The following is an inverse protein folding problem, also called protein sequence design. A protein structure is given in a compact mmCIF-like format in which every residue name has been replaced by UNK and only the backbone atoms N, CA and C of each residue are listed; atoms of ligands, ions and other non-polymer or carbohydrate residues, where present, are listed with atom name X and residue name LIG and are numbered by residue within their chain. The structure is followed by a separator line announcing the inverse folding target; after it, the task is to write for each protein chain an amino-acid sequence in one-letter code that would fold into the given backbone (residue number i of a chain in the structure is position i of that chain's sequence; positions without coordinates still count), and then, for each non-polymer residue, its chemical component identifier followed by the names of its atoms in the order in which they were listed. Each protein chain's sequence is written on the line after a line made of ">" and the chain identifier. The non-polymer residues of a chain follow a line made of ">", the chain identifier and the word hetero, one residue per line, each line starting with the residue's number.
data_IF_804359399410
#
_entry.id   IF_804359399410
#
_cell.length_a   1.000
_cell.length_b   1.000
_cell.length_c   1.000
_cell.angle_alpha   90.00
_cell.angle_beta   90.00
_cell.angle_gamma   90.00
#
_symmetry.space_group_name_H-M   'P 1'
#
loop_
_entity.id
_entity.type
_entity.pdbx_description
1 polymer ?
#
# COMPACT_ATOMS: atom_id res chain seq x y z
N UNK A 1 -4.76 -3.71 9.03
CA UNK A 1 -4.71 -4.00 10.21
C UNK A 1 -6.29 -5.72 10.58
N UNK A 2 -6.12 -6.69 10.68
CA UNK A 2 -7.18 -7.67 11.29
C UNK A 2 -7.06 -7.91 12.56
N UNK A 3 -6.64 -7.56 13.19
CA UNK A 3 -6.30 -8.65 14.46
C UNK A 3 -6.26 -7.25 15.76
N UNK A 4 -5.86 -6.23 15.31
CA UNK A 4 -5.58 -5.14 16.92
C UNK A 4 -6.76 -4.55 17.05
N UNK A 5 -7.73 -5.10 18.15
CA UNK A 5 -9.13 -4.18 18.31
C UNK A 5 -9.06 -2.24 17.78
N UNK A 6 -10.05 -1.59 17.60
CA UNK A 6 -10.67 -2.41 16.98
C UNK A 6 -10.82 -3.01 15.64
N UNK A 7 -9.61 -3.30 15.03
CA UNK A 7 -10.02 -4.23 13.59
C UNK A 7 -9.99 -5.48 13.93
N UNK A 8 -10.46 -6.49 13.22
CA UNK A 8 -11.00 -7.66 13.55
C UNK A 8 -11.04 -8.32 12.06
N UNK A 9 -11.04 -9.57 11.21
CA UNK A 9 -11.45 -10.27 10.58
C UNK A 9 -12.57 -9.46 9.31
N UNK A 10 -13.58 -9.24 10.00
CA UNK A 10 -14.92 -8.81 9.79
C UNK A 10 -14.98 -7.56 9.83
N UNK A 11 -14.04 -7.04 10.32
CA UNK A 11 -14.28 -5.38 10.88
C UNK A 11 -12.48 -5.17 10.13
N UNK A 12 -11.94 -5.53 8.94
CA UNK A 12 -10.52 -4.58 8.52
C UNK A 12 -10.53 -3.23 8.41
N UNK A 13 -9.52 -2.61 9.47
CA UNK A 13 -8.98 -0.91 9.81
C UNK A 13 -7.59 -0.90 8.86
N UNK A 14 -7.73 0.04 8.18
CA UNK A 14 -6.05 1.09 7.91
C UNK A 14 -5.54 1.20 8.99
N UNK A 15 -4.28 0.85 8.34
CA UNK A 15 -3.12 1.09 9.46
C UNK A 15 -1.83 1.61 8.63
N UNK A 16 -1.18 2.20 9.08
CA UNK A 16 -0.27 3.41 8.79
C UNK A 16 1.37 2.51 9.20
N UNK A 17 2.08 2.46 8.21
CA UNK A 17 3.45 1.65 8.38
C UNK A 17 4.20 1.95 7.96
N UNK A 18 5.75 1.99 7.96
CA UNK A 18 6.63 1.99 7.16
C UNK A 18 6.86 0.44 6.35
N UNK A 19 7.16 1.58 4.95
CA UNK A 19 7.01 -0.59 3.82
C UNK A 19 8.68 -0.29 3.46
N UNK A 20 9.06 -1.31 3.89
CA UNK A 20 10.59 -2.11 2.93
C UNK A 20 10.29 -3.28 2.74
N UNK A 21 9.36 -3.71 1.84
CA UNK A 21 9.04 -5.62 1.71
C UNK A 21 9.00 -5.52 0.39
N UNK A 22 9.01 -6.87 -0.86
CA UNK A 22 8.80 -7.19 -1.91
C UNK A 22 7.60 -8.28 -1.78
N UNK A 23 7.07 -9.21 -0.50
CA UNK A 23 6.24 -9.80 -0.91
C UNK A 23 4.84 -9.23 -0.45
N UNK A 24 4.10 -10.15 -1.64
CA UNK A 24 2.70 -9.59 -2.28
C UNK A 24 1.82 -10.03 -1.41
N UNK A 25 2.08 -10.43 -0.31
CA UNK A 25 0.92 -10.78 0.66
C UNK A 25 -0.11 -10.16 1.51
N UNK A 26 0.21 -8.78 1.24
CA UNK A 26 -0.52 -7.68 2.20
C UNK A 26 0.06 -6.18 1.20
N UNK A 27 -1.01 -5.27 1.10
CA UNK A 27 -0.82 -4.00 0.23
C UNK A 27 0.05 -3.27 1.43
N UNK A 28 0.01 -2.16 0.52
CA UNK A 28 1.29 -1.50 1.08
C UNK A 28 1.64 0.03 0.92
N UNK A 29 0.45 0.74 0.58
CA UNK A 29 0.31 1.99 0.17
C UNK A 29 -1.34 1.87 -0.46
N UNK A 30 -1.48 3.58 -0.03
CA UNK A 30 -2.92 3.85 0.23
C UNK A 30 -3.12 4.89 -1.72
N UNK A 31 -3.67 4.84 -2.21
CA UNK A 31 -3.93 5.46 -3.62
C UNK A 31 -4.97 6.46 -3.38
N UNK A 32 -5.43 7.71 -2.62
CA UNK A 32 -6.37 8.54 -2.83
C UNK A 32 -5.92 9.95 -3.93
N UNK A 33 -4.75 9.55 -4.81
CA UNK A 33 -4.89 11.43 -5.22
C UNK A 33 -5.40 11.00 -6.78
N UNK A 34 -6.39 10.62 -7.04
CA UNK A 34 -6.89 10.34 -8.38
C UNK A 34 -6.39 8.52 -9.29
N UNK A 35 -6.10 8.06 -7.85
CA UNK A 35 -5.54 6.28 -7.72
C UNK A 35 -3.99 6.35 -7.83
N UNK A 36 -3.20 6.96 -7.24
CA UNK A 36 -1.83 7.49 -6.90
C UNK A 36 -1.63 7.79 -5.62
N UNK A 37 -0.54 7.22 -5.06
CA UNK A 37 0.33 7.11 -4.03
C UNK A 37 1.52 8.54 -4.29
N UNK A 38 1.89 9.00 -3.35
CA UNK A 38 3.20 10.00 -3.27
C UNK A 38 4.16 9.24 -2.36
N UNK A 39 5.10 8.87 -2.99
CA UNK A 39 6.09 7.96 -2.33
C UNK A 39 7.56 8.78 -2.37
N UNK A 40 7.91 8.58 -0.93
CA UNK A 40 9.28 9.20 -0.45
C UNK A 40 10.18 7.41 -0.65
N UNK A 41 11.42 8.44 -1.24
CA UNK A 41 12.16 7.10 -1.57
C UNK A 41 13.58 7.25 -0.76
N UNK A 42 14.18 6.46 -0.41
CA UNK A 42 15.30 6.23 0.35
C UNK A 42 16.70 7.15 0.07
N UNK A 43 16.92 7.29 -1.14
CA UNK A 43 17.62 8.77 -1.97
C UNK A 43 17.15 9.84 -1.89
N UNK A 44 16.01 10.22 -1.47
CA UNK A 44 15.54 11.48 -1.08
C UNK A 44 14.51 12.06 -1.82
N UNK A 45 14.28 11.04 -3.28
CA UNK A 45 13.58 11.70 -4.17
C UNK A 45 12.04 11.44 -3.83
N UNK A 46 10.93 12.16 -4.07
CA UNK A 46 9.43 11.88 -4.39
C UNK A 46 9.07 11.39 -5.97
N UNK A 47 8.07 10.79 -5.70
CA UNK A 47 7.70 10.25 -6.58
C UNK A 47 6.41 9.89 -6.44
N UNK A 48 5.41 10.08 -7.43
CA UNK A 48 4.35 9.53 -7.72
C UNK A 48 3.72 8.17 -8.02
N UNK A 49 3.05 6.90 -7.30
CA UNK A 49 3.43 5.61 -8.02
C UNK A 49 1.72 5.48 -8.21
N UNK A 50 1.49 4.06 -8.88
CA UNK A 50 0.21 3.88 -9.08
C UNK A 50 0.36 2.14 -8.44
N UNK A 51 -0.78 2.03 -7.97
CA UNK A 51 -1.07 0.42 -8.00
C UNK A 51 -1.04 -0.92 -8.41
N UNK A 52 -0.34 -1.63 -8.26
CA UNK A 52 0.10 -2.68 -9.38
C UNK A 52 -1.47 -3.49 -9.72
N UNK A 53 -1.97 -3.69 -10.93
CA UNK A 53 -3.45 -4.16 -11.30
C UNK A 53 -3.33 -5.37 -10.64
N UNK A 54 -4.64 -5.67 -10.32
CA UNK A 54 -5.49 -6.20 -9.26
C UNK A 54 -4.45 -6.69 -8.21
N UNK A 55 -3.93 -5.77 -7.12
CA UNK A 55 -3.69 -5.41 -6.24
C UNK A 55 -4.27 -5.14 -5.14
N UNK A 56 -5.31 -4.35 -5.67
CA UNK A 56 -6.42 -3.67 -4.42
C UNK A 56 -7.00 -4.48 -3.33
N UNK A 57 -7.09 -4.50 -2.18
CA UNK A 57 -7.43 -5.06 -1.00
C UNK A 57 -9.22 -5.18 -1.27
N UNK A 58 -9.27 -6.77 -1.91
CA UNK A 58 -10.57 -6.52 -1.93
C UNK A 58 -11.55 -6.68 -0.86
N UNK A 59 -10.80 -6.50 0.75
CA UNK A 59 -11.78 -6.67 1.79
C UNK A 59 -12.04 -4.82 1.98
N UNK A 60 -11.31 -3.59 1.70
CA UNK A 60 -11.60 -2.43 1.65
C UNK A 60 -11.65 -1.87 0.06
N UNK A 61 -12.56 -2.40 -0.70
CA UNK A 61 -12.75 -2.25 -2.40
C UNK A 61 -12.66 0.08 -2.55
N UNK A 62 -13.33 0.11 -1.36
CA UNK A 62 -13.46 1.91 -1.80
C UNK A 62 -12.20 2.47 -0.77
N UNK A 63 -11.27 2.05 -0.04
CA UNK A 63 -10.30 2.56 -0.09
C UNK A 63 -9.00 2.21 -0.63
N UNK A 64 -8.88 1.94 -1.67
CA UNK A 64 -8.09 2.09 -3.00
C UNK A 64 -6.33 1.25 -1.99
N UNK A 65 -6.39 1.06 -1.30
CA UNK A 65 -5.37 0.15 -0.79
C UNK A 65 -4.76 -1.01 -1.19
N UNK A 66 -3.46 -1.23 -2.00
CA UNK A 66 -2.91 -1.64 -3.20
C UNK A 66 -1.56 -2.13 -2.54
N UNK A 67 -1.07 -2.58 -3.74
CA UNK A 67 0.64 -2.67 -3.77
C UNK A 67 1.52 -1.87 -4.65
N UNK A 68 2.45 -1.42 -3.85
CA UNK A 68 3.98 -0.56 -5.08
C UNK A 68 4.16 -1.70 -5.97
N UNK A 69 5.01 -1.61 -7.27
CA UNK A 69 5.57 -1.84 -8.11
C UNK A 69 6.72 -2.04 -6.91
N UNK A 70 7.30 -3.88 -6.97
CA UNK A 70 8.27 -4.07 -6.75
C UNK A 70 10.16 -3.35 -6.98
N UNK A 71 9.62 -3.02 -8.54
CA UNK A 71 10.91 -2.26 -9.41
C UNK A 71 11.22 -1.04 -8.15
N UNK A 72 10.68 -0.47 -7.51
CA UNK A 72 10.79 1.28 -6.52
C UNK A 72 11.61 0.60 -5.65
N UNK A 73 11.95 -0.50 -4.87
CA UNK A 73 12.60 -0.79 -4.27
C UNK A 73 14.45 -1.29 -4.79
N UNK A 74 14.54 -1.54 -6.55
CA UNK A 74 15.52 -1.88 -7.24
C UNK A 74 16.23 -0.71 -6.87
N UNK A 75 17.96 -0.84 -6.57
CA UNK A 75 18.73 0.03 -6.74
C UNK A 75 19.16 0.11 -8.35
N UNK A 76 18.71 1.98 -8.63
CA UNK A 76 19.57 1.86 -10.25
C UNK A 76 21.27 1.69 -10.34
#
# INVERSE_FOLDING_TARGET
>A
NTWQAPASRSNPMLEEWYYIDNNTNQPNAHFRHGGRANVLFADGHTGPEKFVPGSIDPRLPSQLVGRLRPEILDLE
#
